data_IF_421641704255
#
_entry.id   IF_421641704255
#
_cell.length_a   1.000
_cell.length_b   1.000
_cell.length_c   1.000
_cell.angle_alpha   90.00
_cell.angle_beta   90.00
_cell.angle_gamma   90.00
#
_symmetry.space_group_name_H-M   'P 1'
#
loop_
_entity.id
_entity.type
_entity.pdbx_description
1 polymer ?
#
# COMPACT_ATOMS: atom_id res chain seq x y z
N UNK A 1 -48.61 -18.16 -0.76
CA UNK A 1 -47.83 -18.98 -0.83
C UNK A 1 -46.01 -18.08 -0.75
N UNK A 2 -45.78 -18.07 0.21
CA UNK A 2 -44.44 -17.40 0.35
C UNK A 2 -43.49 -18.37 -0.10
N UNK A 3 -42.67 -17.95 -1.21
CA UNK A 3 -41.49 -18.48 -1.75
C UNK A 3 -40.54 -18.41 -0.89
N UNK A 4 -39.99 -19.40 -0.78
CA UNK A 4 -38.46 -20.02 0.08
C UNK A 4 -37.22 -19.54 -0.68
N UNK A 5 -36.87 -18.69 -0.54
CA UNK A 5 -35.34 -18.72 -1.13
C UNK A 5 -34.45 -19.71 -0.61
N UNK A 6 -34.30 -20.88 -0.99
CA UNK A 6 -33.14 -21.91 -0.65
C UNK A 6 -31.87 -21.56 -1.41
N UNK A 7 -30.81 -20.95 -1.02
CA UNK A 7 -29.54 -20.47 -1.14
C UNK A 7 -28.86 -21.63 -0.55
N UNK A 8 -27.96 -22.47 -1.99
CA UNK A 8 -27.03 -23.39 -1.92
C UNK A 8 -26.47 -23.55 -1.07
N UNK A 9 -25.40 -24.30 -0.09
CA UNK A 9 -25.07 -24.42 0.96
C UNK A 9 -23.89 -24.46 0.52
N UNK A 10 -22.69 -23.19 0.26
CA UNK A 10 -21.76 -23.60 -0.75
C UNK A 10 -20.55 -23.63 0.77
N UNK A 11 -20.16 -24.85 0.69
CA UNK A 11 -18.90 -25.07 1.63
C UNK A 11 -17.90 -24.17 1.54
N UNK A 12 -17.22 -23.71 0.39
CA UNK A 12 -16.02 -23.19 0.10
C UNK A 12 -16.59 -21.67 0.84
N UNK A 13 -17.28 -20.99 1.13
CA UNK A 13 -17.59 -19.82 1.50
C UNK A 13 -17.62 -20.21 3.37
N UNK A 14 -18.17 -20.67 3.64
CA UNK A 14 -18.01 -20.89 4.93
C UNK A 14 -16.38 -21.16 5.24
N UNK A 15 -15.77 -21.83 4.92
CA UNK A 15 -14.35 -21.97 5.07
C UNK A 15 -13.46 -20.73 5.02
N UNK A 16 -13.82 -19.73 4.09
CA UNK A 16 -13.23 -18.49 4.00
C UNK A 16 -13.52 -17.48 5.06
N UNK A 17 -15.18 -17.79 5.48
CA UNK A 17 -15.53 -16.64 6.95
C UNK A 17 -14.82 -17.18 8.16
N UNK A 18 -14.64 -18.62 7.97
CA UNK A 18 -14.54 -18.91 8.97
C UNK A 18 -12.97 -18.65 9.63
N UNK A 19 -11.83 -18.88 8.22
CA UNK A 19 -10.55 -18.23 8.10
C UNK A 19 -10.44 -16.78 8.65
N UNK A 20 -11.80 -15.66 8.19
CA UNK A 20 -11.61 -14.58 8.23
C UNK A 20 -11.86 -14.07 9.81
N UNK A 21 -12.63 -14.95 11.23
CA UNK A 21 -12.95 -14.62 12.19
C UNK A 21 -11.59 -15.05 13.18
N UNK A 22 -10.76 -14.36 13.85
CA UNK A 22 -9.85 -14.94 14.44
C UNK A 22 -10.77 -14.97 15.87
N UNK A 23 -10.45 -16.47 16.92
CA UNK A 23 -11.45 -16.11 17.98
C UNK A 23 -10.46 -15.21 19.40
N UNK A 24 -10.89 -14.70 19.98
CA UNK A 24 -10.24 -14.28 21.18
C UNK A 24 -9.97 -14.99 21.85
N UNK A 25 -8.37 -14.81 22.33
CA UNK A 25 -7.93 -15.37 23.58
C UNK A 25 -8.33 -15.22 24.47
N UNK A 26 -8.38 -16.40 25.95
CA UNK A 26 -8.92 -15.91 26.79
C UNK A 26 -8.25 -14.81 27.52
N UNK A 27 -8.60 -14.00 28.57
CA UNK A 27 -8.23 -13.16 29.05
C UNK A 27 -7.39 -13.54 30.14
N UNK A 28 -6.74 -13.83 31.40
CA UNK A 28 -5.83 -14.44 32.40
C UNK A 28 -4.05 -13.79 32.37
N UNK A 29 -4.31 -12.94 33.43
CA UNK A 29 -3.53 -12.85 34.78
C UNK A 29 -1.49 -12.59 34.55
N UNK A 30 -1.16 -11.47 34.82
CA UNK A 30 0.18 -10.89 35.32
C UNK A 30 0.67 -11.76 35.84
N UNK A 31 2.08 -11.85 35.40
CA UNK A 31 3.67 -12.04 36.09
C UNK A 31 4.61 -11.16 35.45
N UNK A 32 5.00 -10.69 36.77
CA UNK A 32 6.43 -9.71 36.60
C UNK A 32 7.48 -10.55 36.90
N UNK A 33 8.43 -10.10 35.60
CA UNK A 33 9.99 -10.74 35.90
C UNK A 33 10.82 -9.80 34.94
N UNK A 34 12.31 -10.31 35.02
CA UNK A 34 12.78 -8.99 34.91
C UNK A 34 13.53 -8.89 33.79
N UNK A 35 14.31 -8.02 33.37
CA UNK A 35 15.69 -7.74 32.21
C UNK A 35 16.24 -8.27 31.48
N UNK A 36 16.47 -8.97 30.32
CA UNK A 36 17.57 -9.65 29.90
C UNK A 36 17.63 -9.73 28.30
N UNK A 37 18.56 -9.64 28.19
CA UNK A 37 19.14 -9.00 26.90
C UNK A 37 18.12 -9.64 25.42
N UNK A 38 18.51 -9.04 24.34
CA UNK A 38 18.01 -8.73 22.79
C UNK A 38 17.90 -10.70 22.46
N UNK A 39 17.25 -11.21 22.52
CA UNK A 39 17.42 -12.34 21.11
C UNK A 39 17.44 -12.24 20.07
N UNK A 40 18.50 -12.92 19.28
CA UNK A 40 19.09 -12.95 17.83
C UNK A 40 17.58 -14.12 16.84
N UNK A 41 16.76 -14.57 17.89
CA UNK A 41 15.88 -14.74 17.07
C UNK A 41 14.10 -14.11 17.28
N UNK A 42 14.11 -12.83 16.68
CA UNK A 42 12.77 -12.21 16.62
C UNK A 42 12.12 -12.81 15.65
N UNK A 43 11.28 -13.55 15.85
CA UNK A 43 9.87 -14.24 15.48
C UNK A 43 9.24 -13.21 15.45
N UNK A 44 9.12 -12.55 14.09
CA UNK A 44 8.00 -11.32 13.91
C UNK A 44 6.80 -11.95 13.77
N UNK A 45 5.64 -11.99 14.81
CA UNK A 45 4.48 -12.37 14.64
C UNK A 45 4.10 -12.40 13.29
N UNK A 46 3.54 -13.65 12.31
CA UNK A 46 3.26 -13.74 11.31
C UNK A 46 2.01 -12.63 11.16
N UNK A 47 1.10 -12.23 11.98
CA UNK A 47 0.25 -11.11 11.88
C UNK A 47 1.09 -9.60 11.31
N UNK A 48 2.06 -9.38 11.52
CA UNK A 48 2.65 -7.97 11.08
C UNK A 48 3.42 -8.47 9.79
N UNK A 49 3.31 -9.96 9.30
CA UNK A 49 3.67 -9.83 7.88
C UNK A 49 2.79 -10.19 6.90
N UNK A 50 2.11 -9.52 7.17
CA UNK A 50 0.70 -9.33 6.17
C UNK A 50 -0.02 -8.02 6.15
N UNK A 51 0.62 -6.89 6.66
CA UNK A 51 0.50 -5.40 6.02
C UNK A 51 2.07 -5.22 5.64
N UNK A 52 1.55 -4.72 3.94
CA UNK A 52 2.89 -4.15 3.03
C UNK A 52 3.11 -3.07 3.79
N UNK A 53 4.33 -2.66 4.27
CA UNK A 53 5.04 -1.38 4.24
C UNK A 53 5.04 -0.48 3.69
N UNK A 54 3.34 0.71 4.12
CA UNK A 54 3.83 1.66 3.40
C UNK A 54 4.91 3.37 3.24
N UNK A 55 5.93 3.56 2.75
CA UNK A 55 6.71 4.38 3.15
C UNK A 55 5.98 6.03 2.52
N UNK A 56 6.17 7.26 3.31
CA UNK A 56 5.50 8.35 2.98
C UNK A 56 7.08 9.35 2.26
N UNK A 57 6.91 9.72 1.17
CA UNK A 57 7.85 11.17 0.75
C UNK A 57 7.32 12.22 0.45
N UNK A 58 6.41 13.26 1.25
CA UNK A 58 5.60 14.35 0.84
C UNK A 58 6.38 15.28 1.86
N UNK A 59 6.41 16.68 1.25
CA UNK A 59 6.69 17.71 1.77
C UNK A 59 5.49 18.16 2.72
N UNK A 60 3.63 18.44 1.43
CA UNK A 60 2.87 18.67 2.15
C UNK A 60 1.50 17.85 1.05
N UNK A 61 0.66 17.63 1.76
CA UNK A 61 -0.65 16.89 1.24
C UNK A 61 -1.50 17.62 0.75
N UNK A 62 -1.78 17.05 -0.24
CA UNK A 62 -2.81 18.13 -0.98
C UNK A 62 -4.04 18.03 -0.29
N UNK A 63 -4.79 19.42 -0.44
CA UNK A 63 -5.99 19.92 0.67
C UNK A 63 -6.71 18.84 0.84
N UNK A 64 -7.34 17.81 -0.73
CA UNK A 64 -8.17 16.70 -0.48
C UNK A 64 -8.00 15.86 0.27
N UNK A 65 -6.83 15.18 0.87
CA UNK A 65 -6.17 14.30 1.33
C UNK A 65 -6.40 14.52 2.87
N UNK A 66 -7.10 14.46 3.74
CA UNK A 66 -7.18 14.50 5.27
C UNK A 66 -6.33 13.99 5.79
N UNK A 67 -5.52 14.53 6.86
CA UNK A 67 -4.22 13.78 7.44
C UNK A 67 -5.45 12.04 8.22
N UNK A 68 -6.23 12.15 8.86
CA UNK A 68 -6.91 11.64 9.30
C UNK A 68 -7.06 10.11 8.14
N UNK A 69 -7.07 10.47 7.29
CA UNK A 69 -7.40 9.26 6.04
C UNK A 69 -5.99 8.60 5.82
N UNK A 70 -4.90 9.23 6.03
CA UNK A 70 -3.24 8.74 5.93
C UNK A 70 -3.04 8.01 7.25
N UNK A 71 -3.44 8.66 8.40
CA UNK A 71 -3.33 7.91 10.11
C UNK A 71 -4.13 6.71 10.09
N UNK A 72 -5.12 6.83 9.80
CA UNK A 72 -5.82 5.34 9.46
C UNK A 72 -5.81 4.06 8.17
N UNK A 73 -5.29 5.01 7.58
CA UNK A 73 -4.48 4.35 6.05
C UNK A 73 -3.12 3.14 6.26
N UNK A 74 -2.35 3.90 7.07
CA UNK A 74 -0.60 3.74 7.32
C UNK A 74 -0.56 3.47 8.62
N UNK A 75 -0.22 2.31 8.95
CA UNK A 75 0.22 1.57 9.83
C UNK A 75 1.70 2.03 10.02
N UNK A 76 2.42 2.03 10.86
CA UNK A 76 3.38 2.59 10.95
C UNK A 76 4.48 2.51 10.15
N UNK A 77 4.40 3.72 9.19
CA UNK A 77 5.54 3.55 8.52
C UNK A 77 6.23 4.95 8.27
N UNK A 78 8.14 4.77 7.85
CA UNK A 78 8.99 5.72 7.73
C UNK A 78 8.51 7.12 6.95
N UNK A 79 8.12 8.44 7.53
CA UNK A 79 7.69 9.78 6.86
C UNK A 79 9.07 9.99 6.36
N UNK A 80 9.13 10.64 5.10
CA UNK A 80 10.51 11.90 4.81
C UNK A 80 9.78 12.74 4.52
N UNK A 81 10.01 14.24 4.73
CA UNK A 81 9.66 15.36 4.24
C UNK A 81 10.48 16.15 2.70
N UNK A 82 12.28 15.36 2.72
CA UNK A 82 12.71 16.05 1.66
C UNK A 82 12.84 14.27 0.36
N UNK A 83 13.17 14.47 -0.71
CA UNK A 83 13.41 13.16 -1.29
C UNK A 83 14.68 13.09 -1.17
N UNK A 84 15.26 13.75 -0.87
CA UNK A 84 17.19 13.62 -0.57
C UNK A 84 17.08 12.49 0.54
N UNK A 85 16.14 12.85 1.16
CA UNK A 85 16.51 12.09 2.94
C UNK A 85 15.40 10.32 2.42
N UNK A 86 14.72 10.75 1.72
CA UNK A 86 13.72 9.21 1.52
C UNK A 86 15.01 8.44 0.01
N UNK A 87 16.04 8.94 -0.32
CA UNK A 87 17.10 8.14 -1.28
C UNK A 87 18.19 8.06 -0.82
N UNK A 88 18.49 8.48 0.70
CA UNK A 88 19.77 8.28 1.29
C UNK A 88 19.33 6.44 2.08
N UNK A 89 18.02 7.06 2.52
CA UNK A 89 17.39 6.09 3.37
C UNK A 89 17.39 4.70 2.55
N UNK A 90 16.64 5.14 1.63
CA UNK A 90 16.84 3.45 0.11
C UNK A 90 17.74 3.49 -0.44
N UNK A 91 18.76 3.63 -0.07
CA UNK A 91 20.18 3.16 -0.31
C UNK A 91 20.96 2.09 0.75
N UNK A 92 20.91 2.90 1.69
CA UNK A 92 21.17 1.83 2.70
C UNK A 92 20.33 0.50 3.38
N UNK A 93 18.87 0.65 2.57
CA UNK A 93 18.38 -0.31 2.47
C UNK A 93 18.83 -1.79 1.73
N UNK A 94 18.63 -2.96 2.33
CA UNK A 94 19.22 -4.47 2.14
C UNK A 94 18.45 -4.88 0.02
N UNK A 95 19.22 -4.71 -0.83
CA UNK A 95 18.77 -5.52 -2.20
C UNK A 95 18.72 -6.82 -2.55
N UNK A 96 17.67 -7.13 -3.29
CA UNK A 96 17.94 -8.69 -3.60
C UNK A 96 16.37 -9.40 -3.70
N UNK A 97 16.59 -10.56 -3.50
CA UNK A 97 15.31 -11.28 -3.34
C UNK A 97 15.52 -11.76 -1.70
N UNK A 98 13.94 -11.62 -1.28
CA UNK A 98 13.53 -11.75 -0.10
C UNK A 98 13.17 -10.56 0.57
N UNK A 99 13.09 -9.79 0.12
CA UNK A 99 13.07 -8.25 0.70
C UNK A 99 11.58 -8.03 0.77
N UNK A 100 11.02 -7.68 1.83
CA UNK A 100 9.67 -6.95 1.83
C UNK A 100 9.08 -5.71 1.08
N UNK A 101 8.30 -5.89 0.06
CA UNK A 101 7.97 -4.62 -0.58
C UNK A 101 6.57 -3.75 -0.06
N UNK A 102 7.69 -2.60 -0.74
CA UNK A 102 6.81 -1.72 0.26
C UNK A 102 6.11 -0.59 -1.15
N UNK A 103 4.82 0.13 -0.55
CA UNK A 103 4.03 0.93 -1.35
C UNK A 103 4.66 2.54 -0.99
N UNK A 104 5.43 3.39 -1.73
CA UNK A 104 5.78 4.50 -1.61
C UNK A 104 4.64 5.19 -2.23
N UNK A 105 4.40 6.50 -1.08
CA UNK A 105 3.17 7.19 -1.01
C UNK A 105 3.83 8.78 -1.24
N UNK A 106 4.11 9.41 -2.25
CA UNK A 106 4.49 10.89 -2.42
C UNK A 106 3.83 11.52 -3.47
N UNK A 107 4.20 13.28 -2.71
CA UNK A 107 3.69 14.28 -3.39
C UNK A 107 4.40 14.84 -4.50
N UNK A 108 3.79 15.21 -5.89
CA UNK A 108 3.46 16.04 -7.09
C UNK A 108 5.25 16.38 -7.31
N UNK A 109 5.66 17.16 -6.09
CA UNK A 109 6.61 17.45 -6.57
C UNK A 109 7.89 16.78 -5.94
N UNK A 110 7.80 16.00 -5.32
CA UNK A 110 8.87 14.62 -4.98
C UNK A 110 8.87 13.36 -5.94
N UNK A 111 7.73 13.30 -6.72
CA UNK A 111 7.64 11.85 -7.68
C UNK A 111 8.61 11.70 -8.73
N UNK A 112 9.25 12.76 -9.17
CA UNK A 112 10.31 12.50 -9.92
C UNK A 112 11.40 11.94 -9.70
N UNK A 113 12.09 12.94 -8.48
CA UNK A 113 13.31 12.37 -8.05
C UNK A 113 13.03 11.23 -7.37
N UNK A 114 12.53 10.68 -6.94
CA UNK A 114 11.91 9.69 -5.80
C UNK A 114 11.83 8.11 -6.81
N UNK A 115 11.45 8.28 -8.33
CA UNK A 115 10.81 7.58 -9.26
C UNK A 115 12.64 7.37 -9.51
N UNK A 116 13.69 8.30 -10.07
CA UNK A 116 14.49 8.26 -10.44
C UNK A 116 15.87 7.84 -8.87
N UNK A 117 15.18 7.87 -8.02
CA UNK A 117 16.18 7.52 -6.75
C UNK A 117 15.67 5.58 -6.73
N UNK A 118 14.83 5.02 -7.25
CA UNK A 118 14.25 3.83 -7.14
C UNK A 118 14.90 3.22 -8.56
N UNK A 119 14.38 3.67 -9.82
CA UNK A 119 15.47 3.30 -10.68
C UNK A 119 16.96 3.18 -10.49
N UNK A 120 17.25 4.21 -10.19
CA UNK A 120 19.25 4.09 -9.90
C UNK A 120 19.19 2.80 -8.55
N UNK A 121 17.98 2.87 -7.40
CA UNK A 121 18.68 1.51 -6.54
C UNK A 121 18.96 0.32 -7.44
N UNK A 122 17.40 -0.09 -8.44
CA UNK A 122 17.41 -0.80 -9.23
C UNK A 122 18.50 -1.33 -10.19
N UNK A 123 19.13 -0.61 -10.68
CA UNK A 123 20.03 -0.54 -11.64
C UNK A 123 21.31 -0.86 -11.33
N UNK A 124 21.64 -0.05 -10.27
CA UNK A 124 22.68 0.12 -9.41
C UNK A 124 23.39 1.54 -10.16
N UNK A 125 22.55 1.80 -11.03
CA UNK A 125 23.17 3.19 -11.70
C UNK A 125 22.96 4.98 -11.19
N UNK A 126 23.72 5.36 -10.69
CA UNK A 126 23.29 6.84 -9.81
C UNK A 126 23.53 8.24 -10.47
N UNK A 127 24.19 7.78 -12.00
CA UNK A 127 24.73 8.66 -13.29
C UNK A 127 23.52 10.34 -13.20
N UNK A 128 22.39 9.51 -13.01
CA UNK A 128 21.32 9.98 -13.69
C UNK A 128 20.69 10.80 -12.30
N UNK A 129 21.22 10.83 -10.94
CA UNK A 129 21.04 11.17 -9.56
C UNK A 129 21.69 12.81 -9.32
N UNK A 130 21.22 13.83 -8.94
CA UNK A 130 21.66 15.18 -8.53
C UNK A 130 22.88 14.20 -7.24
N UNK A 131 23.50 14.93 -8.00
CA UNK A 131 25.37 14.49 -7.05
C UNK A 131 24.87 15.06 -5.33
N UNK A 132 24.93 14.08 -4.72
CA UNK A 132 24.68 14.87 -3.26
C UNK A 132 26.31 14.01 -2.16
N UNK A 133 26.97 15.18 -1.89
CA UNK A 133 28.05 14.13 -0.82
C UNK A 133 27.90 13.64 0.14
N UNK A 134 26.41 13.25 1.06
CA UNK A 134 25.88 12.77 1.76
C UNK A 134 25.36 11.45 2.25
N UNK A 135 25.01 11.63 0.50
CA UNK A 135 24.74 9.60 -0.15
C UNK A 135 25.30 8.68 -0.01
N UNK A 136 24.97 7.85 0.56
CA UNK A 136 26.01 6.49 1.00
C UNK A 136 26.05 5.66 -0.40
N UNK A 137 27.23 5.08 -0.58
CA UNK A 137 27.64 4.27 -1.88
C UNK A 137 26.28 3.24 -1.77
N UNK A 138 25.87 2.51 -2.93
CA UNK A 138 24.79 1.86 -3.49
C UNK A 138 25.21 0.28 -2.75
N UNK A 139 24.94 -0.05 -1.68
CA UNK A 139 25.13 -1.40 -1.12
C UNK A 139 25.04 -2.42 -1.96
N UNK A 140 26.03 -3.35 -2.90
CA UNK A 140 25.58 -4.22 -4.07
C UNK A 140 24.62 -4.62 -3.78
N UNK A 141 23.47 -5.00 -4.83
CA UNK A 141 23.09 -6.35 -4.82
C UNK A 141 23.43 -7.97 -4.72
N UNK A 142 22.88 -8.49 -3.52
CA UNK A 142 23.14 -9.95 -3.41
C UNK A 142 22.92 -10.45 -4.91
N UNK A 143 24.03 -11.18 -5.36
CA UNK A 143 24.60 -11.52 -6.94
C UNK A 143 23.19 -12.44 -7.60
N UNK A 144 22.35 -11.66 -8.08
CA UNK A 144 21.69 -12.25 -9.36
C UNK A 144 21.71 -11.68 -10.80
N UNK A 145 21.80 -12.64 -12.00
CA UNK A 145 21.76 -12.00 -12.69
C UNK A 145 20.24 -11.68 -13.28
N UNK A 146 20.15 -10.43 -13.03
CA UNK A 146 18.66 -9.89 -13.38
C UNK A 146 18.19 -8.28 -12.68
N UNK A 147 17.32 -7.39 -12.63
CA UNK A 147 16.74 -6.77 -11.99
C UNK A 147 16.94 -6.81 -10.45
N UNK A 148 16.98 -5.61 -10.23
CA UNK A 148 17.55 -5.57 -8.69
C UNK A 148 16.51 -5.50 -7.94
N UNK A 149 15.84 -6.64 -7.17
CA UNK A 149 14.83 -6.10 -6.36
C UNK A 149 14.93 -5.25 -5.19
N UNK A 150 14.43 -3.76 -4.60
CA UNK A 150 14.55 -3.42 -3.82
C UNK A 150 12.98 -3.07 -3.21
N UNK A 151 13.40 -2.55 -1.58
CA UNK A 151 11.73 -2.02 -0.77
C UNK A 151 11.14 -1.44 -1.47
N UNK A 152 11.42 -0.95 -2.62
CA UNK A 152 9.78 0.22 -3.11
C UNK A 152 9.36 -0.83 -4.30
N UNK A 153 8.08 -1.23 -4.86
CA UNK A 153 8.06 -2.12 -5.91
C UNK A 153 6.75 -1.23 -6.48
N UNK A 154 6.17 -0.28 -5.57
CA UNK A 154 5.16 -0.03 -6.35
C UNK A 154 5.08 2.07 -5.51
N UNK A 155 4.31 3.05 -6.59
CA UNK A 155 4.61 4.35 -5.61
C UNK A 155 3.02 4.75 -6.28
N UNK A 156 2.67 5.53 -5.51
CA UNK A 156 1.29 6.50 -5.23
C UNK A 156 1.54 7.43 -5.20
N UNK A 157 1.12 8.53 -6.79
CA UNK A 157 1.29 10.18 -6.58
C UNK A 157 0.55 10.70 -6.09
N UNK A 158 -0.04 11.09 -4.59
CA UNK A 158 -0.84 12.54 -4.98
C UNK A 158 -0.89 13.64 -5.30
N UNK A 159 -1.50 14.39 -5.65
CA UNK A 159 -1.64 15.71 -6.93
C UNK A 159 -3.18 16.46 -6.39
N UNK A 160 -2.77 18.01 -6.39
CA UNK A 160 -4.28 18.44 -6.54
C UNK A 160 -4.82 18.30 -8.49
N UNK A 161 -6.25 18.04 -8.57
CA UNK A 161 -6.23 17.30 -9.73
C UNK A 161 -6.44 18.19 -11.04
N UNK A 162 -5.59 19.56 -10.29
CA UNK A 162 -4.84 20.70 -12.00
C UNK A 162 -3.90 19.96 -12.53
N UNK A 163 -3.29 19.25 -11.55
CA UNK A 163 -1.97 18.54 -12.02
C UNK A 163 -2.02 17.14 -12.65
N UNK A 164 -2.92 16.51 -13.28
CA UNK A 164 -3.27 15.53 -13.45
C UNK A 164 -2.83 15.28 -14.74
N UNK A 165 -2.93 15.85 -15.75
CA UNK A 165 -2.75 15.73 -17.13
C UNK A 165 -0.85 15.89 -17.42
N UNK A 166 -0.47 17.28 -16.60
CA UNK A 166 1.00 16.97 -16.65
C UNK A 166 1.38 15.70 -16.01
N UNK A 167 0.92 15.01 -14.79
CA UNK A 167 1.42 14.10 -14.44
C UNK A 167 1.39 12.58 -15.52
N UNK A 168 0.30 12.77 -16.10
CA UNK A 168 0.20 11.49 -16.76
C UNK A 168 1.35 11.84 -18.22
N UNK A 169 1.21 12.72 -18.46
CA UNK A 169 2.06 13.52 -19.59
C UNK A 169 3.57 12.76 -18.93
N UNK A 170 4.10 13.03 -18.04
CA UNK A 170 5.77 12.61 -17.49
C UNK A 170 5.42 10.93 -17.65
N UNK A 171 4.26 10.93 -16.33
CA UNK A 171 4.45 8.90 -16.91
C UNK A 171 4.77 8.26 -17.95
N UNK A 172 4.16 9.26 -19.29
CA UNK A 172 4.05 8.55 -20.61
C UNK A 172 5.64 8.93 -20.98
N UNK A 173 6.34 9.52 -20.79
CA UNK A 173 7.88 10.07 -21.25
C UNK A 173 8.33 8.72 -20.54
N UNK A 174 8.20 8.68 -19.56
CA UNK A 174 9.24 7.87 -18.50
C UNK A 174 8.57 6.46 -18.28
N UNK A 175 8.94 5.83 -19.15
CA UNK A 175 8.02 3.97 -19.24
C UNK A 175 9.32 3.61 -18.20
N UNK A 176 8.54 2.81 -17.30
CA UNK A 176 9.88 2.42 -16.42
C UNK A 176 9.20 1.27 -16.08
N UNK A 177 9.76 0.25 -15.07
CA UNK A 177 9.33 -0.87 -14.40
C UNK A 177 8.70 -0.25 -13.13
N UNK A 178 8.43 0.71 -12.66
CA UNK A 178 7.71 1.09 -11.71
C UNK A 178 6.32 1.14 -11.65
N UNK A 179 6.03 0.58 -10.85
CA UNK A 179 4.28 0.34 -11.24
C UNK A 179 3.56 1.72 -10.54
N UNK A 180 3.96 3.17 -11.29
CA UNK A 180 3.15 4.13 -10.94
C UNK A 180 1.76 4.27 -10.89
N UNK A 181 0.95 4.56 -9.93
CA UNK A 181 -0.30 5.42 -9.68
C UNK A 181 -0.51 6.71 -9.23
N UNK A 182 -1.55 7.47 -10.41
CA UNK A 182 -1.82 8.89 -10.06
C UNK A 182 -2.87 9.01 -9.37
N UNK A 183 -2.84 9.85 -8.58
CA UNK A 183 -4.32 9.82 -7.87
C UNK A 183 -4.09 11.50 -7.33
N UNK A 184 -6.03 11.76 -7.79
CA UNK A 184 -5.77 13.41 -7.26
C UNK A 184 -7.52 13.51 -6.55
N UNK A 185 -7.96 12.23 -5.88
CA UNK A 185 -9.18 12.26 -4.93
C UNK A 185 -8.80 11.39 -4.01
N UNK A 186 -9.32 11.57 -2.97
CA UNK A 186 -9.57 10.52 -1.70
C UNK A 186 -10.03 9.33 -2.06
N UNK A 187 -11.60 9.69 -3.23
CA UNK A 187 -11.56 8.18 -3.26
C UNK A 187 -10.65 7.01 -4.45
N UNK A 188 -10.18 7.69 -5.42
CA UNK A 188 -8.92 7.52 -6.04
C UNK A 188 -8.39 6.90 -4.98
N UNK A 189 -7.90 7.80 -4.08
CA UNK A 189 -6.52 7.38 -3.04
C UNK A 189 -6.79 5.98 -2.62
N UNK A 190 -8.21 5.93 -1.92
CA UNK A 190 -8.32 4.97 -0.58
C UNK A 190 -8.73 3.54 -1.83
N UNK A 191 -9.26 3.77 -3.22
CA UNK A 191 -9.21 2.81 -4.16
C UNK A 191 -7.96 2.03 -4.26
N UNK A 192 -7.07 2.41 -4.63
CA UNK A 192 -5.81 2.37 -5.05
C UNK A 192 -5.27 1.53 -4.18
N UNK A 193 -5.26 2.58 -2.94
CA UNK A 193 -4.75 1.89 -1.56
C UNK A 193 -4.79 0.36 -1.34
N UNK A 194 -6.65 0.30 -1.24
CA UNK A 194 -7.22 -1.11 -0.94
C UNK A 194 -7.18 -1.86 -2.24
N UNK A 195 -6.60 -1.78 -3.48
CA UNK A 195 -6.60 -2.69 -4.42
C UNK A 195 -4.95 -3.34 -4.32
N UNK A 196 -3.74 -2.42 -3.69
CA UNK A 196 -2.86 -3.03 -3.53
C UNK A 196 -2.72 -3.92 -2.36
N UNK A 197 -3.15 -3.31 -1.11
CA UNK A 197 -3.29 -4.26 0.16
C UNK A 197 -4.04 -5.60 -0.29
N UNK A 198 -5.36 -5.41 -1.04
CA UNK A 198 -6.29 -6.88 -1.19
C UNK A 198 -4.72 -7.97 -2.35
N UNK A 199 -4.22 -7.21 -3.16
CA UNK A 199 -3.62 -7.59 -4.09
C UNK A 199 -2.35 -8.57 -3.34
N UNK A 200 -1.70 -8.00 -1.92
CA UNK A 200 -0.65 -8.50 -1.26
C UNK A 200 -1.41 -9.43 -0.23
N UNK A 201 -2.52 -9.38 0.62
CA UNK A 201 -2.99 -10.43 0.96
C UNK A 201 -3.57 -11.56 0.07
N UNK A 202 -3.66 -11.44 -1.27
CA UNK A 202 -4.61 -12.37 -1.90
C UNK A 202 -3.09 -13.41 -2.47
N UNK A 203 -2.01 -12.59 -2.97
CA UNK A 203 -0.79 -13.36 -2.68
C UNK A 203 -0.34 -13.99 -1.83
N UNK A 204 -0.37 -13.43 -0.51
CA UNK A 204 0.22 -14.08 0.47
C UNK A 204 -0.78 -15.28 0.62
N UNK A 205 -1.85 -15.04 0.51
CA UNK A 205 -3.21 -16.75 1.04
C UNK A 205 -2.89 -17.67 -0.08
N UNK A 206 -2.82 -17.24 -1.51
CA UNK A 206 -1.97 -17.91 -2.58
C UNK A 206 -0.70 -18.62 -2.31
N UNK A 207 -0.24 -18.25 -1.73
CA UNK A 207 1.43 -18.47 -0.99
C UNK A 207 1.43 -19.88 0.26
N UNK A 208 0.28 -19.35 0.74
CA UNK A 208 0.20 -20.19 1.97
C UNK A 208 -0.58 -21.11 1.68
N UNK A 209 -1.77 -21.05 0.83
CA UNK A 209 -2.41 -22.31 0.49
C UNK A 209 -1.41 -23.27 -0.43
N UNK A 210 0.38 -23.40 -0.73
CA UNK A 210 0.93 -24.35 -1.68
C UNK A 210 0.19 -23.93 -2.76
N UNK A 211 -0.70 -23.06 -3.14
CA UNK A 211 -1.59 -22.99 -4.59
C UNK A 211 -0.18 -22.44 -5.47
N UNK A 212 0.68 -23.43 -6.15
CA UNK A 212 1.53 -23.31 -7.06
C UNK A 212 0.74 -22.90 -8.75
N UNK A 213 0.80 -22.09 -9.30
CA UNK A 213 0.37 -22.33 -10.45
C UNK A 213 0.74 -23.75 -11.16
N UNK A 214 0.46 -24.27 -11.72
CA UNK A 214 0.78 -25.82 -12.15
C UNK A 214 2.06 -25.73 -12.90
N UNK A 215 3.37 -25.96 -12.60
CA UNK A 215 4.43 -25.69 -13.80
C UNK A 215 4.00 -26.39 -14.93
N UNK A 216 3.95 -25.84 -16.33
CA UNK A 216 4.13 -26.46 -17.24
C UNK A 216 2.73 -26.32 -17.95
N UNK A 217 1.46 -26.16 -17.32
CA UNK A 217 0.09 -25.89 -18.58
C UNK A 217 0.41 -24.46 -19.08
N UNK A 218 0.64 -24.68 -20.11
CA UNK A 218 -0.27 -24.04 -21.17
C UNK A 218 -1.71 -24.44 -21.40
N UNK A 219 -2.62 -24.44 -20.94
CA UNK A 219 -3.98 -24.24 -20.64
C UNK A 219 -4.54 -24.74 -22.13
N UNK A 220 -5.22 -25.87 -21.96
CA UNK A 220 -6.45 -26.05 -23.27
C UNK A 220 -7.93 -24.80 -22.66
N UNK A 221 -7.79 -23.94 -23.69
CA UNK A 221 -8.70 -22.73 -23.29
C UNK A 221 -9.46 -22.39 -22.20
N UNK A 222 -10.16 -23.65 -21.37
CA UNK A 222 -10.99 -23.20 -20.44
C UNK A 222 -10.42 -23.52 -19.30
N UNK A 223 -9.32 -23.92 -18.68
CA UNK A 223 -8.55 -23.80 -17.31
C UNK A 223 -7.69 -22.31 -16.79
N UNK A 224 -7.27 -21.95 -17.61
CA UNK A 224 -7.15 -20.44 -17.96
C UNK A 224 -8.21 -19.47 -17.28
N UNK A 225 -9.49 -19.37 -18.03
CA UNK A 225 -10.64 -18.70 -17.81
C UNK A 225 -11.06 -19.32 -16.61
N UNK A 226 -11.11 -20.38 -16.40
CA UNK A 226 -11.25 -20.42 -14.83
C UNK A 226 -10.40 -20.21 -13.57
N UNK A 227 -9.25 -19.99 -14.17
CA UNK A 227 -8.22 -19.45 -12.53
C UNK A 227 -8.22 -17.85 -13.23
N UNK A 228 -8.68 -16.95 -14.14
CA UNK A 228 -8.67 -15.74 -14.22
C UNK A 228 -10.13 -15.72 -14.02
N UNK A 229 -11.06 -16.44 -14.14
CA UNK A 229 -12.29 -16.03 -14.41
C UNK A 229 -12.73 -15.97 -12.31
N UNK A 230 -11.72 -16.69 -11.60
CA UNK A 230 -11.51 -16.83 -10.63
C UNK A 230 -10.78 -15.54 -9.66
N UNK A 231 -9.96 -15.17 -10.33
CA UNK A 231 -8.91 -13.44 -9.97
C UNK A 231 -9.60 -12.87 -10.21
N UNK A 232 -10.67 -12.82 -11.57
CA UNK A 232 -10.89 -11.50 -11.66
C UNK A 232 -12.46 -11.51 -11.17
N UNK A 233 -12.87 -12.53 -10.54
CA UNK A 233 -14.57 -12.86 -10.08
C UNK A 233 -14.21 -12.56 -8.43
N UNK A 234 -12.91 -12.97 -7.86
CA UNK A 234 -12.44 -12.31 -6.63
C UNK A 234 -12.02 -10.63 -6.98
N UNK A 235 -11.30 -10.27 -7.50
CA UNK A 235 -10.94 -9.00 -7.89
C UNK A 235 -12.35 -7.95 -8.32
N UNK A 236 -13.58 -8.42 -9.06
CA UNK A 236 -14.87 -7.63 -8.87
C UNK A 236 -15.15 -8.33 -7.66
N UNK A 237 -15.05 -9.02 -6.88
CA UNK A 237 -15.86 -9.11 -5.27
C UNK A 237 -15.05 -8.18 -4.18
N UNK A 238 -13.36 -8.18 -4.79
CA UNK A 238 -12.61 -7.06 -3.82
C UNK A 238 -12.98 -6.23 -4.21
N UNK A 239 -13.53 -5.39 -5.79
CA UNK A 239 -13.86 -4.10 -6.25
C UNK A 239 -15.56 -3.54 -5.04
N UNK A 240 -15.80 -4.88 -5.31
CA UNK A 240 -17.35 -4.69 -4.78
C UNK A 240 -17.13 -4.36 -3.38
N UNK A 241 -16.52 -5.12 -2.61
CA UNK A 241 -16.19 -4.84 -1.27
C UNK A 241 -15.43 -3.67 -1.10
N UNK A 242 -14.63 -3.13 -1.63
CA UNK A 242 -13.74 -1.92 -1.74
C UNK A 242 -14.83 -0.97 -1.87
N UNK A 243 -15.70 -0.59 -2.66
CA UNK A 243 -16.65 0.28 -2.97
C UNK A 243 -17.38 0.04 -1.88
N UNK A 244 -17.96 -0.70 -1.29
CA UNK A 244 -19.30 -1.08 -0.10
C UNK A 244 -18.85 -0.45 1.10
N UNK A 245 -17.39 -0.61 1.33
CA UNK A 245 -16.57 -0.03 2.56
C UNK A 245 -16.13 0.92 2.38
N UNK A 246 -15.62 1.87 1.16
CA UNK A 246 -15.65 2.84 1.29
C UNK A 246 -16.71 3.96 1.07
N UNK A 247 -18.65 3.63 0.72
CA UNK A 247 -19.40 3.98 1.23
C UNK A 247 -19.88 4.29 2.20
N UNK A 248 -19.53 2.87 3.26
CA UNK A 248 -20.11 3.05 4.61
C UNK A 248 -18.76 4.00 5.13
N UNK A 249 -17.64 3.79 5.07
CA UNK A 249 -16.63 5.06 5.19
C UNK A 249 -16.70 6.37 5.37
N UNK A 250 -17.37 6.74 3.94
CA UNK A 250 -17.73 7.97 3.57
C UNK A 250 -18.91 8.18 4.72
N UNK A 251 -19.78 7.22 4.71
CA UNK A 251 -21.53 7.26 5.37
C UNK A 251 -21.04 7.87 6.64
N UNK A 252 -19.96 7.23 7.13
CA UNK A 252 -19.53 7.80 9.44
C UNK A 252 -18.95 8.93 8.90
N UNK A 253 -18.78 9.53 7.80
CA UNK A 253 -18.30 10.84 8.15
C UNK A 253 -19.41 12.20 8.20
N UNK A 254 -18.85 12.68 9.54
CA UNK A 254 -20.71 13.89 9.54
C UNK A 254 -20.23 14.84 8.93
N UNK A 255 -20.92 15.13 7.56
CA UNK A 255 -21.26 16.23 6.86
C UNK A 255 -21.51 17.62 7.45
N UNK A 256 -21.03 18.01 8.98
CA UNK A 256 -21.25 18.76 9.65
C UNK A 256 -20.16 20.34 8.78
N UNK A 257 -20.98 20.57 7.40
CA UNK A 257 -20.64 22.28 6.77
C UNK A 257 -21.60 22.75 8.13
N UNK A 258 -21.37 22.98 8.91
CA UNK A 258 -21.47 24.55 9.88
C UNK A 258 -21.98 25.88 9.23
N UNK A 259 -23.41 26.54 9.39
CA UNK A 259 -23.53 27.23 9.18
C UNK A 259 -22.07 28.68 9.74
N UNK A 260 -22.20 29.24 9.17
CA UNK A 260 -21.16 30.70 9.69
C UNK A 260 -21.66 31.14 10.68
N UNK A 261 -20.95 31.15 11.91
CA UNK A 261 -21.34 31.59 13.00
C UNK A 261 -22.00 33.35 13.01
N UNK A 262 -22.87 33.88 13.89
CA UNK A 262 -23.12 34.89 13.71
C UNK A 262 -21.64 36.10 13.97
N UNK A 263 -21.53 36.72 13.51
CA UNK A 263 -20.27 38.08 13.19
C UNK A 263 -20.14 38.60 14.66
N UNK A 264 -19.15 38.51 15.09
CA UNK A 264 -18.83 39.02 16.81
C UNK A 264 -19.01 40.43 16.51
N UNK A 265 -19.38 41.03 17.37
CA UNK A 265 -19.51 42.73 17.44
C UNK A 265 -18.23 43.10 18.25
N UNK A 266 -17.92 44.46 18.00
CA UNK A 266 -16.72 44.72 18.37
C UNK A 266 -16.29 45.15 19.56
N UNK A 267 -15.72 44.77 20.52
CA UNK A 267 -15.32 45.13 21.85
C UNK A 267 -14.65 46.62 21.77
N UNK A 268 -15.14 47.46 22.42
CA UNK A 268 -14.59 48.89 22.27
C UNK A 268 -14.54 48.86 23.57
N UNK A 269 -12.62 49.17 24.05
CA UNK A 269 -12.09 49.21 24.77
C UNK A 269 -12.15 50.79 25.86
N UNK A 270 -12.39 50.75 26.89
CA UNK A 270 -12.42 52.44 27.58
C UNK A 270 -10.41 51.96 28.52
#
# INVERSE_FOLDING_TARGET
GTASLDLPQNRSLRVLILAAHPRQPPQNTMALLPATTMPKDVCVPEECMLSNPTVWCIDKLPRWLPQEVLERASRPMQVFEKSGAFTRWLFTMPRGAGIPKSTLITGWREAKPCADAIRAARRGDTTGLRPDGKRPLLMPARAGRGEVTVAIERMIVVMEPDRADTARAWLNESPGDLDIHIVSSTEEFLKVLLTVEYKVKATALMAALHLRPPPGLLPPDNAYLSYVGLVHGMERVIKALASQRLETKLAGCPTDLGAAPPSAQPVVWF
#
